data_IF_166754853985
#
_entry.id   IF_166754853985
#
_cell.length_a   1.000
_cell.length_b   1.000
_cell.length_c   1.000
_cell.angle_alpha   90.00
_cell.angle_beta   90.00
_cell.angle_gamma   90.00
#
_symmetry.space_group_name_H-M   'P 1'
#
loop_
_entity.id
_entity.type
_entity.pdbx_description
1 polymer ?
#
# COMPACT_ATOMS: atom_id res chain seq x y z
N UNK A 1 -98.28 -22.55 -52.28
CA UNK A 1 -97.50 -23.73 -52.26
C UNK A 1 -96.30 -22.71 -51.30
N UNK A 2 -96.07 -23.65 -50.68
CA UNK A 2 -95.98 -25.05 -50.49
C UNK A 2 -95.68 -25.66 -48.79
N UNK A 3 -96.16 -25.79 -47.35
CA UNK A 3 -96.38 -27.09 -47.28
C UNK A 3 -95.13 -27.74 -46.05
N UNK A 4 -94.78 -27.67 -45.15
CA UNK A 4 -95.99 -28.49 -44.32
C UNK A 4 -95.43 -28.91 -42.65
N UNK A 5 -96.21 -28.69 -41.78
CA UNK A 5 -97.12 -30.10 -41.05
C UNK A 5 -96.10 -30.57 -39.71
N UNK A 6 -96.61 -30.63 -38.53
CA UNK A 6 -97.43 -31.78 -37.99
C UNK A 6 -97.87 -31.71 -36.77
N UNK A 7 -98.95 -31.77 -36.20
CA UNK A 7 -99.82 -32.98 -35.15
C UNK A 7 -99.33 -32.63 -34.07
N UNK A 8 -100.31 -33.03 -33.05
CA UNK A 8 -101.81 -32.55 -32.57
C UNK A 8 -102.25 -32.62 -31.34
N UNK A 9 -103.08 -33.08 -30.86
CA UNK A 9 -104.07 -33.97 -29.85
C UNK A 9 -104.00 -33.43 -28.71
N UNK A 10 -105.18 -32.85 -27.91
CA UNK A 10 -106.74 -33.86 -28.08
C UNK A 10 -108.15 -32.70 -27.16
N UNK A 11 -109.13 -32.67 -27.74
CA UNK A 11 -109.93 -32.48 -27.06
C UNK A 11 -110.60 -33.50 -26.30
N UNK A 12 -111.16 -33.55 -25.44
CA UNK A 12 -111.57 -34.68 -24.05
C UNK A 12 -113.08 -33.70 -23.54
N UNK A 13 -114.49 -34.07 -23.82
CA UNK A 13 -115.38 -34.14 -22.82
C UNK A 13 -116.04 -33.03 -21.70
N UNK A 14 -116.45 -32.68 -21.66
CA UNK A 14 -117.99 -31.94 -20.78
C UNK A 14 -118.30 -33.22 -19.95
N UNK A 15 -118.43 -33.02 -18.58
CA UNK A 15 -119.11 -33.77 -17.92
C UNK A 15 -119.79 -32.82 -16.39
N UNK A 16 -121.36 -32.91 -16.71
CA UNK A 16 -121.62 -31.79 -15.36
C UNK A 16 -122.11 -32.91 -14.34
N UNK A 17 -121.97 -31.98 -12.97
CA UNK A 17 -122.46 -32.72 -12.14
C UNK A 17 -121.29 -32.51 -11.47
N UNK A 18 -120.52 -31.74 -9.73
CA UNK A 18 -121.92 -31.85 -8.96
C UNK A 18 -121.50 -30.28 -7.96
N UNK A 19 -122.68 -29.43 -8.42
CA UNK A 19 -122.38 -28.14 -7.41
C UNK A 19 -123.38 -28.57 -6.38
N UNK A 20 -122.64 -29.06 -5.28
CA UNK A 20 -122.74 -29.44 -3.88
C UNK A 20 -122.34 -28.00 -3.10
N UNK A 21 -123.79 -27.46 -2.54
CA UNK A 21 -123.37 -26.31 -2.38
C UNK A 21 -122.51 -26.28 -0.53
N UNK A 22 -121.64 -24.71 -0.84
CA UNK A 22 -120.61 -24.46 0.42
C UNK A 22 -119.49 -24.74 0.67
N UNK A 23 -118.71 -24.56 -0.41
CA UNK A 23 -117.48 -24.68 -0.29
C UNK A 23 -116.40 -23.56 0.01
N UNK A 24 -117.04 -22.13 0.44
CA UNK A 24 -116.55 -21.27 0.62
C UNK A 24 -116.82 -20.72 1.97
N UNK A 25 -117.59 -21.41 3.34
CA UNK A 25 -117.25 -21.11 4.32
C UNK A 25 -116.18 -21.57 5.38
N UNK A 26 -115.33 -22.84 4.54
CA UNK A 26 -114.32 -23.03 4.86
C UNK A 26 -113.13 -22.07 4.81
N UNK A 27 -113.00 -21.68 3.74
CA UNK A 27 -111.91 -20.71 3.08
C UNK A 27 -111.64 -19.27 4.15
N UNK A 28 -112.80 -19.33 4.65
CA UNK A 28 -112.52 -18.57 5.71
C UNK A 28 -112.58 -18.60 7.74
N UNK A 29 -112.26 -19.70 7.43
CA UNK A 29 -112.26 -20.44 8.98
C UNK A 29 -110.24 -20.22 9.54
N UNK A 30 -109.36 -20.37 8.42
CA UNK A 30 -108.41 -20.44 8.36
C UNK A 30 -107.76 -18.65 8.28
N UNK A 31 -106.63 -18.07 9.62
CA UNK A 31 -106.30 -17.03 9.30
C UNK A 31 -105.27 -16.92 8.36
N UNK A 32 -104.54 -17.88 8.52
CA UNK A 32 -103.16 -17.52 7.69
C UNK A 32 -103.29 -17.25 6.61
N UNK A 33 -104.24 -18.38 5.72
CA UNK A 33 -104.45 -18.31 4.36
C UNK A 33 -104.87 -17.05 4.12
N UNK A 34 -106.19 -16.80 4.74
CA UNK A 34 -106.83 -15.51 4.18
C UNK A 34 -105.57 -14.39 4.51
N UNK A 35 -104.93 -14.37 5.02
CA UNK A 35 -104.06 -13.35 5.16
C UNK A 35 -103.41 -12.69 3.72
N UNK A 36 -102.92 -14.19 3.27
CA UNK A 36 -101.90 -14.09 2.24
C UNK A 36 -102.93 -14.05 0.83
N UNK A 37 -103.91 -14.71 0.94
CA UNK A 37 -105.43 -13.83 -0.34
C UNK A 37 -105.33 -12.71 -0.37
N UNK A 38 -105.69 -11.99 0.78
CA UNK A 38 -105.66 -10.26 0.91
C UNK A 38 -104.56 -9.60 0.26
N UNK A 39 -103.56 -9.90 1.11
CA UNK A 39 -102.14 -9.51 0.41
C UNK A 39 -102.08 -9.73 -0.99
N UNK A 40 -102.46 -11.20 -1.36
CA UNK A 40 -101.88 -10.94 -3.02
C UNK A 40 -103.08 -10.29 -4.00
N UNK A 41 -104.78 -10.00 -3.15
CA UNK A 41 -105.28 -9.17 -3.35
C UNK A 41 -105.17 -7.69 -3.89
N UNK A 42 -104.54 -7.36 -2.69
CA UNK A 42 -103.67 -5.98 -2.59
C UNK A 42 -102.79 -5.60 -3.37
N UNK A 43 -102.13 -6.75 -3.81
CA UNK A 43 -100.98 -6.37 -4.47
C UNK A 43 -101.39 -6.75 -5.94
N UNK A 44 -102.03 -7.47 -6.01
CA UNK A 44 -102.61 -7.49 -7.75
C UNK A 44 -103.30 -6.04 -8.03
N UNK A 45 -104.35 -5.41 -7.06
CA UNK A 45 -104.90 -4.22 -7.11
C UNK A 45 -103.67 -2.97 -7.63
N UNK A 46 -102.77 -2.79 -6.60
CA UNK A 46 -101.83 -2.19 -6.48
C UNK A 46 -101.41 -1.75 -8.08
N UNK A 47 -100.54 -3.42 -8.60
CA UNK A 47 -99.96 -3.20 -10.00
C UNK A 47 -100.72 -2.98 -10.82
N UNK A 48 -102.13 -3.34 -10.71
CA UNK A 48 -103.45 -3.36 -12.06
C UNK A 48 -103.94 -2.25 -11.64
N UNK A 49 -104.22 -1.33 -10.88
CA UNK A 49 -104.52 0.27 -10.70
C UNK A 49 -104.15 1.17 -10.32
N UNK A 50 -102.74 1.14 -9.14
CA UNK A 50 -102.13 2.15 -9.18
C UNK A 50 -101.04 2.44 -9.96
N UNK A 51 -99.91 1.51 -9.87
CA UNK A 51 -98.78 1.09 -10.36
C UNK A 51 -98.45 0.56 -11.96
N UNK A 52 -99.20 0.81 -13.17
CA UNK A 52 -98.93 -0.22 -13.92
C UNK A 52 -97.87 0.63 -14.46
N UNK A 53 -96.51 0.09 -14.58
CA UNK A 53 -95.35 0.19 -15.21
C UNK A 53 -94.34 -0.76 -15.47
N UNK A 54 -93.38 -0.76 -16.50
CA UNK A 54 -92.75 -1.65 -16.98
C UNK A 54 -92.09 -2.85 -15.73
N UNK A 55 -92.34 -2.29 -14.57
CA UNK A 55 -91.74 -2.92 -13.87
C UNK A 55 -93.11 -3.97 -12.88
N UNK A 56 -94.21 -3.68 -12.90
CA UNK A 56 -95.21 -4.52 -12.51
C UNK A 56 -95.64 -5.09 -13.74
N UNK A 57 -95.50 -4.77 -14.90
CA UNK A 57 -95.59 -5.88 -15.87
C UNK A 57 -94.13 -7.09 -15.93
N UNK A 58 -93.38 -6.49 -16.22
CA UNK A 58 -92.22 -7.89 -16.04
C UNK A 58 -92.17 -8.34 -14.30
N UNK A 59 -91.99 -7.71 -13.47
CA UNK A 59 -92.05 -8.47 -12.19
C UNK A 59 -92.90 -8.87 -11.57
N UNK A 60 -94.21 -8.02 -11.55
CA UNK A 60 -95.10 -8.53 -10.89
C UNK A 60 -96.23 -9.64 -10.76
N UNK A 61 -95.56 -10.38 -12.51
CA UNK A 61 -96.55 -12.09 -12.54
C UNK A 61 -95.59 -13.05 -11.13
N UNK A 62 -94.58 -12.71 -11.72
CA UNK A 62 -93.58 -13.12 -10.65
C UNK A 62 -93.74 -13.39 -8.78
N UNK A 63 -93.64 -12.07 -8.86
CA UNK A 63 -94.01 -11.64 -7.23
C UNK A 63 -95.18 -11.99 -6.85
N UNK A 64 -95.86 -12.09 -7.47
CA UNK A 64 -97.42 -12.51 -7.39
C UNK A 64 -97.18 -14.05 -7.05
N UNK A 65 -97.25 -14.74 -7.93
CA UNK A 65 -97.00 -16.10 -7.94
C UNK A 65 -95.69 -16.79 -6.92
N UNK A 66 -94.87 -15.74 -6.81
CA UNK A 66 -93.91 -16.85 -5.76
C UNK A 66 -94.82 -16.79 -4.34
N UNK A 67 -95.62 -15.57 -4.02
CA UNK A 67 -96.02 -15.03 -2.77
C UNK A 67 -97.40 -16.00 -2.57
N UNK A 68 -98.38 -16.23 -3.73
CA UNK A 68 -98.97 -17.38 -3.70
C UNK A 68 -98.43 -18.79 -3.42
N UNK A 69 -97.21 -19.21 -4.12
CA UNK A 69 -96.86 -20.60 -3.55
C UNK A 69 -96.15 -20.54 -2.44
N UNK A 70 -95.39 -19.62 -1.88
CA UNK A 70 -95.20 -19.25 -0.46
C UNK A 70 -96.00 -19.19 0.84
N UNK A 71 -97.27 -18.88 0.22
CA UNK A 71 -98.84 -18.98 1.13
C UNK A 71 -99.31 -20.62 1.28
N UNK A 72 -99.09 -21.23 0.08
CA UNK A 72 -99.43 -22.75 -0.14
C UNK A 72 -98.78 -23.85 0.51
N UNK A 73 -97.04 -23.51 0.74
CA UNK A 73 -96.24 -24.19 1.41
C UNK A 73 -96.35 -23.80 3.07
N UNK A 74 -96.43 -22.58 3.28
CA UNK A 74 -97.11 -22.06 4.69
C UNK A 74 -98.27 -23.24 5.64
N UNK A 75 -98.94 -22.82 4.74
CA UNK A 75 -100.43 -23.57 5.09
C UNK A 75 -100.33 -25.23 5.24
N UNK A 76 -99.69 -25.92 4.23
CA UNK A 76 -99.62 -27.00 4.47
C UNK A 76 -98.78 -27.55 5.60
N UNK A 77 -97.16 -26.65 5.87
CA UNK A 77 -96.40 -26.98 6.84
C UNK A 77 -97.25 -26.44 8.23
N UNK A 78 -97.89 -25.45 8.42
CA UNK A 78 -98.79 -25.18 9.31
C UNK A 78 -99.99 -26.58 9.73
N UNK A 79 -100.09 -27.01 8.80
CA UNK A 79 -101.22 -27.92 9.21
C UNK A 79 -100.30 -29.32 9.11
N UNK A 80 -99.22 -29.79 9.07
CA UNK A 80 -98.41 -31.13 9.49
C UNK A 80 -97.80 -30.60 10.52
N UNK A 81 -97.70 -29.41 11.14
CA UNK A 81 -97.72 -29.15 12.34
C UNK A 81 -98.27 -29.66 13.50
N UNK A 82 -99.81 -29.62 13.35
CA UNK A 82 -100.70 -29.81 14.00
C UNK A 82 -101.29 -31.07 13.91
N UNK A 83 -100.26 -32.06 12.93
CA UNK A 83 -100.89 -33.51 12.37
C UNK A 83 -100.05 -34.10 13.83
N UNK A 84 -100.75 -35.26 14.64
CA UNK A 84 -100.44 -36.01 15.45
C UNK A 84 -100.30 -37.51 14.78
N UNK A 85 -99.00 -38.01 14.22
CA UNK A 85 -98.51 -39.49 13.85
C UNK A 85 -99.19 -40.62 14.95
N UNK A 86 -99.66 -40.11 15.95
CA UNK A 86 -100.38 -41.18 16.77
C UNK A 86 -101.52 -41.57 17.11
N UNK A 87 -103.01 -40.44 16.71
CA UNK A 87 -104.06 -40.36 16.42
C UNK A 87 -104.53 -40.34 15.08
N UNK A 88 -104.10 -40.85 13.48
CA UNK A 88 -104.19 -40.33 12.47
C UNK A 88 -105.44 -40.05 12.21
N UNK A 89 -106.34 -40.83 12.45
CA UNK A 89 -108.27 -40.98 12.07
C UNK A 89 -109.23 -39.49 12.63
N UNK A 90 -108.34 -38.45 13.77
CA UNK A 90 -108.71 -37.05 14.15
C UNK A 90 -108.06 -36.02 13.17
N UNK A 91 -106.94 -36.34 12.92
CA UNK A 91 -105.82 -35.54 12.52
C UNK A 91 -105.67 -35.69 10.75
N UNK A 92 -106.14 -36.33 10.64
CA UNK A 92 -106.09 -36.25 8.80
C UNK A 92 -107.32 -34.98 8.36
N UNK A 93 -108.79 -35.35 8.65
CA UNK A 93 -109.67 -34.24 8.70
C UNK A 93 -108.93 -32.81 8.84
N UNK A 94 -108.21 -32.33 9.53
CA UNK A 94 -107.24 -31.30 10.10
C UNK A 94 -106.47 -30.86 8.98
N UNK A 95 -105.69 -31.98 8.73
CA UNK A 95 -104.64 -32.18 7.38
C UNK A 95 -105.54 -31.49 6.36
N UNK A 96 -106.32 -32.41 5.70
CA UNK A 96 -107.08 -32.21 4.51
C UNK A 96 -107.41 -30.80 4.59
N UNK A 97 -108.38 -30.22 5.55
CA UNK A 97 -109.00 -29.01 5.60
C UNK A 97 -107.59 -27.55 5.22
N UNK A 98 -106.67 -27.67 5.91
CA UNK A 98 -105.77 -27.35 5.97
C UNK A 98 -104.66 -27.16 4.53
N UNK A 99 -104.66 -27.96 4.19
CA UNK A 99 -104.56 -28.55 2.49
C UNK A 99 -105.05 -27.61 1.70
N UNK A 100 -106.69 -27.68 1.95
CA UNK A 100 -107.80 -27.05 1.04
C UNK A 100 -107.73 -25.93 1.03
N UNK A 101 -107.22 -25.40 1.72
CA UNK A 101 -107.48 -23.44 2.16
C UNK A 101 -105.96 -22.83 1.91
N UNK A 102 -104.94 -24.09 1.77
CA UNK A 102 -103.50 -23.57 1.56
C UNK A 102 -103.43 -23.02 0.07
N UNK A 103 -104.02 -24.30 -0.90
CA UNK A 103 -104.46 -24.31 -2.52
C UNK A 103 -105.10 -23.16 -2.95
N UNK A 104 -106.25 -22.21 -1.82
CA UNK A 104 -106.58 -20.96 -2.75
C UNK A 104 -105.66 -19.91 -2.43
N UNK A 105 -104.66 -19.65 -1.64
CA UNK A 105 -103.55 -18.75 -1.46
C UNK A 105 -103.04 -18.45 -2.84
N UNK A 106 -102.64 -19.72 -3.47
CA UNK A 106 -101.35 -20.32 -4.86
C UNK A 106 -102.53 -20.09 -5.89
N UNK A 107 -104.11 -20.23 -5.66
CA UNK A 107 -104.69 -20.11 -6.97
C UNK A 107 -104.94 -18.40 -7.28
N UNK A 108 -105.00 -17.69 -5.65
CA UNK A 108 -105.38 -16.44 -6.04
C UNK A 108 -104.07 -15.57 -6.36
N UNK A 109 -102.53 -15.95 -6.35
CA UNK A 109 -101.66 -15.16 -6.70
C UNK A 109 -101.43 -15.68 -8.72
N UNK A 110 -101.42 -16.94 -8.77
CA UNK A 110 -101.34 -17.43 -9.96
C UNK A 110 -102.45 -16.61 -11.03
N UNK A 111 -103.91 -16.19 -10.42
CA UNK A 111 -105.25 -15.88 -10.77
C UNK A 111 -104.74 -14.26 -10.78
N UNK A 112 -104.04 -13.29 -9.80
CA UNK A 112 -103.34 -12.21 -9.81
C UNK A 112 -102.01 -12.11 -11.36
N UNK A 113 -101.61 -12.98 -10.91
CA UNK A 113 -101.00 -13.05 -12.37
C UNK A 113 -100.87 -12.86 -13.76
N UNK A 114 -101.97 -14.04 -14.16
CA UNK A 114 -103.22 -13.70 -15.17
C UNK A 114 -103.91 -12.77 -15.47
N UNK A 115 -104.27 -12.04 -14.55
CA UNK A 115 -105.02 -10.89 -14.76
C UNK A 115 -103.98 -9.73 -15.15
N UNK A 116 -102.45 -9.72 -14.56
CA UNK A 116 -101.75 -8.53 -15.08
C UNK A 116 -101.00 -8.64 -16.28
N UNK A 117 -101.05 -10.61 -16.80
CA UNK A 117 -100.24 -10.54 -17.74
C UNK A 117 -101.35 -10.66 -19.21
N UNK A 118 -102.64 -10.74 -18.75
CA UNK A 118 -103.99 -10.17 -19.50
C UNK A 118 -104.41 -9.09 -20.00
N UNK A 119 -104.26 -8.05 -18.67
CA UNK A 119 -104.19 -6.39 -19.42
C UNK A 119 -103.45 -6.14 -19.97
N UNK A 120 -101.96 -6.63 -19.88
CA UNK A 120 -100.81 -6.23 -20.72
C UNK A 120 -101.22 -6.56 -22.14
N UNK A 121 -101.52 -7.99 -22.54
CA UNK A 121 -101.89 -8.54 -23.68
C UNK A 121 -102.98 -7.72 -24.63
N UNK A 122 -103.95 -7.18 -23.90
CA UNK A 122 -105.13 -6.67 -24.39
C UNK A 122 -104.57 -5.03 -24.63
N UNK A 123 -103.92 -4.25 -23.91
CA UNK A 123 -103.31 -3.32 -23.78
C UNK A 123 -101.92 -2.89 -24.93
N UNK A 124 -102.12 -2.32 -26.38
CA UNK A 124 -101.27 -1.79 -27.51
C UNK A 124 -100.72 -0.58 -27.15
N UNK A 125 -100.98 -0.27 -26.15
CA UNK A 125 -99.98 1.69 -26.10
C UNK A 125 -98.69 1.16 -25.20
N UNK A 126 -97.84 2.15 -25.85
CA UNK A 126 -96.54 2.02 -24.80
C UNK A 126 -96.19 2.44 -23.68
N UNK A 127 -95.70 1.71 -21.94
CA UNK A 127 -95.96 2.15 -21.34
C UNK A 127 -94.91 3.16 -20.83
N UNK A 128 -95.16 4.33 -20.42
CA UNK A 128 -94.51 5.58 -19.74
C UNK A 128 -93.65 5.09 -19.01
N UNK A 129 -92.44 5.69 -19.33
CA UNK A 129 -91.20 5.91 -18.78
C UNK A 129 -90.83 6.39 -17.32
N UNK A 130 -90.30 5.74 -16.10
CA UNK A 130 -90.11 7.23 -14.89
C UNK A 130 -88.28 6.93 -15.40
N UNK A 131 -87.91 8.57 -14.92
CA UNK A 131 -86.84 8.95 -14.87
C UNK A 131 -85.33 8.35 -14.11
N UNK A 132 -84.66 8.38 -14.71
CA UNK A 132 -83.16 7.95 -14.08
C UNK A 132 -82.47 6.54 -13.62
N UNK A 133 -82.86 5.32 -15.08
CA UNK A 133 -81.91 4.24 -14.45
C UNK A 133 -81.37 4.03 -16.31
N UNK A 134 -79.99 3.52 -15.90
CA UNK A 134 -79.04 3.94 -17.33
C UNK A 134 -79.15 2.99 -18.43
N UNK A 135 -78.62 3.42 -19.62
CA UNK A 135 -78.64 2.81 -21.00
C UNK A 135 -77.98 1.30 -21.05
N UNK A 136 -78.79 0.25 -21.07
CA UNK A 136 -77.68 -0.52 -21.63
C UNK A 136 -77.11 -0.33 -22.78
N UNK A 137 -76.05 -0.62 -23.28
CA UNK A 137 -75.09 -0.38 -24.38
C UNK A 137 -75.46 -1.38 -25.55
N UNK A 138 -75.78 -0.97 -26.52
CA UNK A 138 -76.51 -1.94 -27.49
C UNK A 138 -75.53 -2.68 -28.15
N UNK A 139 -75.60 -3.78 -29.21
CA UNK A 139 -74.23 -4.38 -30.47
C UNK A 139 -73.52 -3.26 -31.06
N UNK A 140 -74.28 -2.43 -31.40
CA UNK A 140 -74.14 -1.03 -32.37
C UNK A 140 -72.77 -0.19 -32.03
N UNK A 141 -73.15 -0.02 -30.48
CA UNK A 141 -71.93 0.80 -29.51
C UNK A 141 -70.49 -0.14 -29.84
N UNK A 142 -70.73 -1.42 -29.53
CA UNK A 142 -69.60 -2.08 -29.86
C UNK A 142 -68.93 -1.51 -31.04
N UNK A 143 -69.74 -2.27 -31.85
CA UNK A 143 -69.35 -2.48 -33.39
C UNK A 143 -68.72 -0.72 -34.13
N UNK A 144 -69.64 0.62 -33.30
CA UNK A 144 -69.17 1.83 -33.31
C UNK A 144 -67.77 2.14 -33.09
N UNK A 145 -67.39 1.65 -31.45
CA UNK A 145 -66.13 1.42 -31.22
C UNK A 145 -64.96 1.11 -31.48
N UNK A 146 -65.18 -0.17 -32.28
CA UNK A 146 -64.04 -1.00 -32.78
C UNK A 146 -64.05 -0.24 -34.20
N UNK A 147 -64.90 0.13 -35.03
CA UNK A 147 -64.38 0.72 -36.20
C UNK A 147 -63.53 2.34 -35.75
N UNK A 148 -64.13 2.76 -35.34
CA UNK A 148 -63.16 3.91 -34.39
C UNK A 148 -62.23 3.32 -34.40
N UNK A 149 -61.33 2.11 -33.42
CA UNK A 149 -60.23 1.56 -33.07
C UNK A 149 -59.59 1.84 -34.16
N UNK A 150 -60.23 0.78 -35.61
CA UNK A 150 -59.96 0.41 -36.35
C UNK A 150 -59.02 1.47 -37.31
N UNK A 151 -59.99 2.82 -37.31
CA UNK A 151 -59.90 3.75 -38.15
C UNK A 151 -58.19 4.64 -37.61
N UNK A 152 -58.45 4.95 -35.94
CA UNK A 152 -57.13 5.16 -35.61
C UNK A 152 -55.86 4.40 -35.38
N UNK A 153 -56.27 2.92 -35.62
CA UNK A 153 -54.57 1.97 -35.78
C UNK A 153 -54.63 2.03 -37.59
N UNK A 154 -55.39 2.13 -38.43
CA UNK A 154 -55.04 1.90 -39.87
C UNK A 154 -55.09 3.97 -40.62
N UNK A 155 -55.25 4.18 -40.02
CA UNK A 155 -55.17 5.61 -40.73
C UNK A 155 -54.13 5.99 -41.26
N UNK A 156 -54.27 6.65 -42.52
CA UNK A 156 -52.98 7.39 -43.08
C UNK A 156 -52.73 8.81 -42.67
N UNK A 157 -53.46 9.20 -41.47
CA UNK A 157 -53.02 10.64 -40.84
C UNK A 157 -52.19 10.64 -40.48
N UNK A 158 -51.44 11.45 -40.48
CA UNK A 158 -49.55 11.61 -39.45
C UNK A 158 -49.86 11.68 -38.08
N UNK A 159 -50.93 11.22 -37.50
CA UNK A 159 -51.15 11.38 -36.12
C UNK A 159 -51.82 9.51 -35.36
N UNK A 160 -51.55 8.98 -36.51
CA UNK A 160 -51.87 6.86 -36.65
C UNK A 160 -50.74 6.32 -35.63
N UNK A 161 -51.13 5.60 -34.60
CA UNK A 161 -49.81 5.16 -33.57
C UNK A 161 -49.19 4.07 -34.51
N UNK A 162 -49.21 3.63 -35.67
CA UNK A 162 -48.48 2.37 -36.82
C UNK A 162 -47.85 4.14 -37.00
N UNK A 163 -47.94 5.32 -37.69
CA UNK A 163 -46.79 6.52 -37.97
C UNK A 163 -46.41 7.11 -36.87
N UNK A 164 -46.77 7.12 -35.76
CA UNK A 164 -45.40 7.27 -34.41
C UNK A 164 -44.82 6.35 -34.05
N UNK A 165 -44.94 5.04 -34.46
CA UNK A 165 -43.93 4.24 -34.11
C UNK A 165 -43.20 4.00 -35.08
N UNK A 166 -43.74 4.03 -36.29
CA UNK A 166 -42.60 4.35 -37.58
C UNK A 166 -41.51 5.58 -37.42
N UNK A 167 -42.30 6.35 -36.73
CA UNK A 167 -41.37 7.74 -36.64
C UNK A 167 -40.33 7.75 -35.49
N UNK A 168 -40.76 7.08 -34.33
CA UNK A 168 -39.79 6.51 -33.12
C UNK A 168 -38.94 5.38 -33.22
N UNK A 169 -39.12 4.18 -34.60
CA UNK A 169 -38.06 3.45 -35.14
C UNK A 169 -37.12 4.31 -35.86
N UNK A 170 -37.74 5.47 -36.75
CA UNK A 170 -36.73 6.11 -37.70
C UNK A 170 -35.45 6.72 -36.27
N UNK A 171 -36.38 7.60 -35.56
CA UNK A 171 -35.81 8.44 -34.89
C UNK A 171 -34.33 7.69 -33.57
N UNK A 172 -34.95 6.65 -33.34
CA UNK A 172 -34.04 5.79 -32.66
C UNK A 172 -32.69 4.95 -33.77
N UNK A 173 -32.89 5.27 -34.84
CA UNK A 173 -32.03 4.68 -35.50
C UNK A 173 -31.48 6.20 -36.38
N UNK A 174 -31.65 6.60 -36.34
CA UNK A 174 -30.48 8.36 -36.69
C UNK A 174 -30.12 8.60 -34.99
N UNK A 175 -30.38 8.23 -33.65
CA UNK A 175 -29.75 8.79 -32.48
C UNK A 175 -29.01 7.29 -32.30
N UNK A 176 -29.24 6.04 -32.61
CA UNK A 176 -27.83 4.82 -32.56
C UNK A 176 -27.09 5.58 -34.32
N UNK A 177 -27.31 5.91 -35.26
CA UNK A 177 -26.46 6.59 -35.92
C UNK A 177 -25.81 7.77 -35.39
N UNK A 178 -26.21 8.82 -34.89
CA UNK A 178 -25.13 9.58 -33.76
C UNK A 178 -24.20 9.07 -32.93
N UNK A 179 -24.70 8.40 -32.02
CA UNK A 179 -23.97 7.33 -31.54
C UNK A 179 -23.31 7.08 -31.63
N UNK A 180 -23.05 5.95 -32.60
CA UNK A 180 -21.86 5.43 -33.51
C UNK A 180 -20.96 6.36 -34.18
N UNK A 181 -21.64 7.83 -34.60
CA UNK A 181 -20.34 8.45 -35.51
C UNK A 181 -19.80 9.44 -34.09
N UNK A 182 -20.33 9.76 -33.04
CA UNK A 182 -19.25 10.08 -31.94
C UNK A 182 -18.42 9.46 -31.17
N UNK A 183 -19.06 8.06 -31.02
CA UNK A 183 -18.16 6.70 -31.07
C UNK A 183 -16.79 6.80 -31.99
N UNK A 184 -17.14 6.88 -33.34
CA UNK A 184 -16.08 6.55 -34.00
C UNK A 184 -15.10 7.51 -33.65
N UNK A 185 -15.50 8.66 -33.80
CA UNK A 185 -15.08 10.36 -33.28
C UNK A 185 -14.34 9.75 -32.31
N UNK A 186 -14.77 9.68 -31.33
CA UNK A 186 -14.44 9.24 -29.84
C UNK A 186 -13.07 8.57 -29.84
N UNK A 187 -12.83 7.48 -30.65
CA UNK A 187 -12.43 6.31 -30.64
C UNK A 187 -10.92 7.16 -31.36
N UNK A 188 -11.15 7.69 -32.52
CA UNK A 188 -10.09 8.53 -33.59
C UNK A 188 -8.99 9.35 -32.42
N UNK A 189 -9.90 10.20 -31.32
CA UNK A 189 -9.26 11.16 -31.04
C UNK A 189 -8.75 10.70 -30.14
N UNK A 190 -9.31 9.10 -28.90
CA UNK A 190 -8.43 8.57 -28.19
C UNK A 190 -6.76 7.95 -28.57
N UNK A 191 -7.20 7.16 -29.71
CA UNK A 191 -6.25 7.10 -30.44
C UNK A 191 -4.98 7.98 -30.60
N UNK A 192 -5.27 9.40 -31.53
CA UNK A 192 -4.63 10.59 -31.97
C UNK A 192 -4.32 10.79 -30.71
N UNK A 193 -5.06 11.37 -29.35
CA UNK A 193 -4.24 12.00 -28.42
C UNK A 193 -3.63 10.98 -27.24
N UNK A 194 -4.03 9.87 -27.47
CA UNK A 194 -3.30 8.63 -26.20
C UNK A 194 -2.26 8.62 -26.94
N UNK A 195 -1.72 8.61 -28.45
CA UNK A 195 -0.73 8.27 -28.85
C UNK A 195 0.96 9.30 -29.03
N UNK A 196 -0.28 10.74 -28.86
CA UNK A 196 0.31 12.23 -29.16
C UNK A 196 1.12 12.11 -27.57
N UNK A 197 0.11 12.06 -26.54
CA UNK A 197 0.63 11.89 -25.22
C UNK A 197 1.63 11.04 -24.69
N UNK A 198 1.63 9.83 -25.03
CA UNK A 198 2.75 8.92 -24.96
C UNK A 198 3.99 9.28 -25.82
N UNK A 199 3.92 9.31 -27.04
CA UNK A 199 4.85 9.98 -28.00
C UNK A 199 5.86 10.39 -27.25
N UNK A 200 4.76 12.39 -26.91
CA UNK A 200 5.37 13.26 -26.08
C UNK A 200 6.26 13.05 -24.59
N UNK A 201 5.30 12.25 -23.78
CA UNK A 201 5.99 11.80 -22.27
C UNK A 201 7.08 11.39 -22.99
N UNK A 202 7.39 10.20 -23.80
CA UNK A 202 8.20 9.36 -24.15
C UNK A 202 9.55 9.94 -25.05
N UNK A 203 9.55 11.13 -25.63
CA UNK A 203 10.22 11.93 -25.89
C UNK A 203 11.05 13.03 -24.71
N UNK A 204 10.06 13.58 -23.63
CA UNK A 204 10.25 14.26 -22.39
C UNK A 204 11.76 12.97 -21.59
N UNK A 205 11.06 11.88 -21.73
CA UNK A 205 12.01 10.87 -21.26
C UNK A 205 13.33 10.51 -21.37
N UNK A 206 13.06 10.73 -22.85
CA UNK A 206 14.23 10.72 -23.64
C UNK A 206 15.10 11.84 -23.88
N UNK A 207 14.82 12.72 -24.07
CA UNK A 207 15.68 14.39 -23.59
C UNK A 207 16.10 14.42 -22.37
N UNK A 208 15.26 13.93 -20.94
CA UNK A 208 15.59 14.10 -19.96
C UNK A 208 16.74 13.04 -19.36
N UNK A 209 16.86 12.00 -19.88
CA UNK A 209 17.53 10.80 -19.92
C UNK A 209 19.21 10.84 -20.65
N UNK A 210 19.07 11.71 -21.79
CA UNK A 210 20.41 12.41 -22.55
C UNK A 210 20.60 13.41 -22.07
N UNK A 211 19.83 14.27 -21.28
CA UNK A 211 20.34 14.96 -20.39
C UNK A 211 21.24 14.75 -19.14
N UNK A 212 20.21 13.92 -18.68
CA UNK A 212 21.10 13.45 -17.30
C UNK A 212 22.52 12.48 -17.76
N UNK A 213 22.42 12.13 -19.13
CA UNK A 213 23.71 10.91 -19.11
C UNK A 213 24.78 12.14 -19.61
N UNK A 214 24.21 12.88 -20.23
CA UNK A 214 25.97 13.97 -20.87
C UNK A 214 25.95 15.14 -19.18
N UNK A 215 25.30 15.28 -18.56
CA UNK A 215 25.86 16.38 -17.09
C UNK A 215 26.39 15.14 -16.20
N UNK A 216 25.53 14.23 -16.09
CA UNK A 216 25.65 12.72 -14.33
C UNK A 216 26.94 12.37 -15.11
N UNK A 217 27.25 11.62 -16.34
CA UNK A 217 27.96 10.48 -16.61
C UNK A 217 29.29 11.64 -17.27
N UNK A 218 28.92 12.59 -17.77
CA UNK A 218 30.31 13.46 -18.03
C UNK A 218 30.99 14.22 -16.87
N UNK A 219 30.55 14.30 -16.11
CA UNK A 219 31.30 14.79 -14.51
C UNK A 219 31.67 13.99 -13.90
N UNK A 220 31.14 12.32 -13.63
CA UNK A 220 31.72 11.39 -13.21
C UNK A 220 32.90 11.11 -13.88
N UNK A 221 33.03 10.73 -14.91
CA UNK A 221 34.34 10.59 -15.98
C UNK A 221 35.38 11.99 -15.54
N UNK A 222 34.67 12.88 -15.43
CA UNK A 222 36.60 14.01 -15.11
C UNK A 222 36.69 13.59 -13.95
N UNK A 223 36.00 12.88 -13.13
CA UNK A 223 36.42 12.69 -11.69
C UNK A 223 37.35 11.33 -11.60
N UNK A 224 36.67 10.67 -12.32
CA UNK A 224 37.28 9.25 -12.89
C UNK A 224 38.93 9.52 -13.11
N UNK A 225 38.50 10.61 -14.16
CA UNK A 225 39.77 10.19 -15.00
C UNK A 225 40.76 11.50 -14.08
N UNK A 226 40.58 12.07 -13.08
CA UNK A 226 41.32 12.85 -12.31
C UNK A 226 42.06 12.01 -11.29
N UNK A 227 41.29 10.80 -10.53
CA UNK A 227 41.56 9.75 -10.27
C UNK A 227 42.61 9.10 -10.80
N UNK A 228 42.40 8.46 -11.87
CA UNK A 228 43.17 7.75 -12.43
C UNK A 228 44.57 8.68 -12.79
N UNK A 229 44.50 10.00 -13.03
CA UNK A 229 45.59 10.88 -12.84
C UNK A 229 46.67 10.46 -11.92
N UNK A 230 45.82 11.10 -10.58
CA UNK A 230 46.40 11.14 -9.23
C UNK A 230 46.98 9.64 -8.80
N UNK A 231 46.35 8.36 -9.38
CA UNK A 231 46.87 7.51 -9.39
C UNK A 231 48.37 7.05 -10.25
N UNK A 232 48.26 7.71 -10.84
CA UNK A 232 49.53 7.95 -12.35
C UNK A 232 50.68 8.46 -11.33
N UNK A 233 50.32 9.84 -10.83
CA UNK A 233 50.92 10.11 -10.24
C UNK A 233 51.74 9.60 -8.76
N UNK A 234 51.07 9.22 -8.17
CA UNK A 234 51.26 8.64 -6.72
C UNK A 234 52.18 7.30 -7.32
N UNK A 235 52.21 6.44 -8.96
CA UNK A 235 52.89 5.55 -8.82
C UNK A 235 54.16 6.03 -9.01
N UNK A 236 54.31 7.44 -9.99
CA UNK A 236 55.71 7.53 -10.49
C UNK A 236 56.01 8.33 -9.23
N UNK A 237 55.52 8.74 -7.93
CA UNK A 237 56.25 8.86 -6.25
C UNK A 237 56.61 7.60 -6.11
N UNK A 238 55.96 7.26 -5.89
CA UNK A 238 55.75 5.86 -5.50
C UNK A 238 57.40 5.09 -5.84
N UNK A 239 57.53 4.98 -7.48
CA UNK A 239 58.94 4.59 -8.17
C UNK A 239 60.20 5.56 -7.55
N UNK A 240 60.07 6.41 -7.62
CA UNK A 240 61.18 7.60 -7.36
C UNK A 240 61.54 7.22 -5.67
N UNK A 241 60.33 6.96 -4.69
CA UNK A 241 61.04 6.91 -3.24
C UNK A 241 61.63 5.44 -3.41
N UNK A 242 61.07 4.08 -4.21
CA UNK A 242 61.57 2.90 -4.30
C UNK A 242 63.23 2.39 -4.41
N UNK A 243 63.56 3.88 -5.72
CA UNK A 243 65.24 4.35 -6.22
C UNK A 243 65.69 4.70 -4.69
N UNK A 244 65.00 5.57 -4.37
CA UNK A 244 66.09 6.34 -2.85
C UNK A 244 66.45 5.07 -2.14
N UNK A 245 64.62 4.32 -1.65
CA UNK A 245 65.35 3.31 -0.85
C UNK A 245 66.19 1.86 -0.91
N UNK A 246 66.47 1.27 -2.11
CA UNK A 246 67.12 0.80 -2.83
C UNK A 246 68.55 1.04 -2.38
N UNK A 247 68.74 3.13 -2.73
CA UNK A 247 70.52 3.22 -2.96
C UNK A 247 70.68 3.12 -1.46
N UNK A 248 69.30 4.02 -0.41
CA UNK A 248 70.26 3.59 1.22
C UNK A 248 70.61 2.12 1.97
N UNK A 249 69.83 1.43 1.44
CA UNK A 249 69.31 0.00 1.58
C UNK A 249 70.86 -0.70 0.96
N UNK A 250 71.57 -0.37 0.08
CA UNK A 250 72.87 -0.80 -0.49
C UNK A 250 73.60 0.39 0.31
N UNK A 251 73.57 1.69 0.33
CA UNK A 251 74.61 2.28 1.13
C UNK A 251 74.86 1.81 2.37
N UNK A 252 73.28 1.31 3.57
CA UNK A 252 73.41 0.69 4.89
C UNK A 252 74.19 -0.73 4.93
N UNK A 253 73.82 -1.38 3.88
CA UNK A 253 75.05 -3.13 3.32
C UNK A 253 76.32 -2.40 3.48
N UNK A 254 76.76 -1.47 2.50
CA UNK A 254 78.14 -1.40 2.41
C UNK A 254 79.24 -0.54 3.96
N UNK A 255 78.32 -0.17 4.65
CA UNK A 255 78.54 0.34 6.01
C UNK A 255 78.48 -0.82 6.89
N UNK A 256 77.81 -1.44 6.87
CA UNK A 256 77.72 -2.63 7.80
C UNK A 256 78.69 -3.55 7.74
N UNK A 257 79.25 -3.85 6.41
CA UNK A 257 80.26 -4.45 5.75
C UNK A 257 81.94 -3.74 6.30
N UNK A 258 81.87 -2.44 5.93
CA UNK A 258 82.80 -1.38 6.95
C UNK A 258 82.83 -1.81 8.21
N UNK A 259 81.85 -1.64 8.64
CA UNK A 259 81.75 -1.61 10.66
C UNK A 259 82.14 -3.32 10.88
N UNK A 260 81.82 -4.00 10.27
CA UNK A 260 82.31 -5.54 10.29
C UNK A 260 83.74 -6.21 10.23
N UNK A 261 84.48 -5.11 9.30
CA UNK A 261 85.70 -5.27 8.92
C UNK A 261 86.78 -4.71 9.64
N UNK A 262 86.18 -3.12 10.26
CA UNK A 262 86.83 -2.67 11.32
C UNK A 262 86.58 -3.51 12.52
N UNK A 263 85.92 -4.06 12.80
CA UNK A 263 85.73 -4.83 14.08
C UNK A 263 86.76 -5.86 14.21
N UNK A 264 86.50 -6.49 12.98
CA UNK A 264 87.84 -7.75 12.77
C UNK A 264 89.42 -7.62 12.97
N UNK A 265 89.47 -6.02 12.73
CA UNK A 265 90.65 -5.65 12.72
C UNK A 265 91.02 -5.05 14.03
N UNK A 266 90.00 -4.53 15.16
CA UNK A 266 90.06 -4.38 16.04
C UNK A 266 90.05 -5.80 17.09
N UNK A 267 89.19 -6.91 16.93
CA UNK A 267 89.72 -8.34 17.34
C UNK A 267 90.81 -8.46 17.28
N UNK A 268 91.45 -8.00 15.93
CA UNK A 268 93.09 -8.66 15.74
C UNK A 268 94.09 -8.10 16.58
N UNK A 269 93.78 -6.98 16.79
CA UNK A 269 95.07 -5.78 17.39
C UNK A 269 94.97 -6.05 18.84
N UNK A 270 93.44 -6.33 19.37
CA UNK A 270 93.19 -6.67 20.67
C UNK A 270 93.98 -8.23 21.57
N UNK A 271 93.96 -8.75 20.42
CA UNK A 271 94.66 -9.67 20.46
C UNK A 271 96.24 -9.57 20.69
N UNK A 272 96.56 -8.77 19.64
CA UNK A 272 98.11 -8.40 19.95
C UNK A 272 98.81 -7.73 20.76
N UNK A 273 97.58 -6.94 21.90
CA UNK A 273 97.59 -6.53 22.67
C UNK A 273 98.08 -7.38 24.04
N UNK A 274 97.18 -8.43 24.13
CA UNK A 274 96.89 -9.53 24.93
C UNK A 274 98.35 -9.98 24.97
N UNK A 275 98.90 -10.28 23.54
CA UNK A 275 100.45 -11.18 23.69
C UNK A 275 101.47 -9.91 24.05
N UNK A 276 101.41 -8.91 23.51
CA UNK A 276 102.39 -7.68 24.58
C UNK A 276 101.95 -7.60 25.69
N UNK A 277 101.03 -7.52 26.44
CA UNK A 277 100.69 -7.75 28.16
C UNK A 277 101.36 -9.22 28.74
N UNK A 278 101.28 -10.21 28.28
CA UNK A 278 102.10 -11.39 28.30
C UNK A 278 103.58 -11.22 28.52
N UNK A 279 104.00 -10.66 27.39
CA UNK A 279 105.48 -10.48 26.97
C UNK A 279 105.85 -9.72 28.04
N UNK A 280 105.06 -8.51 28.23
CA UNK A 280 105.47 -7.70 29.50
C UNK A 280 105.61 -8.33 31.12
N UNK A 281 104.57 -9.68 31.22
CA UNK A 281 104.63 -10.44 32.30
C UNK A 281 105.72 -11.06 32.68
N UNK A 282 106.29 -11.49 31.55
CA UNK A 282 107.27 -12.72 31.24
C UNK A 282 109.00 -11.45 31.64
N UNK A 283 108.71 -10.23 30.52
CA UNK A 283 109.98 -9.55 31.20
C UNK A 283 109.59 -9.03 32.50
N UNK A 284 108.91 -8.82 33.36
CA UNK A 284 108.66 -8.24 34.68
C UNK A 284 109.17 -9.41 35.89
N UNK A 285 108.90 -10.76 35.38
CA UNK A 285 108.63 -11.86 36.03
C UNK A 285 110.61 -11.90 36.20
N UNK A 286 111.04 -11.82 34.90
CA UNK A 286 112.29 -12.13 34.59
C UNK A 286 113.78 -11.11 35.51
N UNK A 287 113.32 -9.84 35.09
CA UNK A 287 113.79 -8.56 36.31
C UNK A 287 113.44 -8.98 37.41
N UNK A 288 112.39 -9.07 38.17
CA UNK A 288 112.02 -9.79 39.54
C UNK A 288 113.04 -10.97 39.87
N UNK A 289 113.51 -11.81 39.10
CA UNK A 289 114.17 -12.61 39.16
C UNK A 289 115.60 -12.44 39.38
N UNK A 290 116.08 -11.60 38.32
CA UNK A 290 117.50 -11.00 37.96
C UNK A 290 117.82 -10.13 39.17
N UNK A 291 116.74 -9.31 39.80
CA UNK A 291 117.17 -8.29 40.58
C UNK A 291 117.26 -9.28 41.92
N UNK A 292 116.78 -10.80 42.50
CA UNK A 292 117.01 -11.44 43.75
C UNK A 292 118.65 -12.31 42.87
N UNK A 293 118.53 -12.41 41.74
CA UNK A 293 120.27 -13.20 41.25
C UNK A 293 120.83 -11.95 41.86
N UNK A 294 120.99 -10.61 41.34
CA UNK A 294 121.67 -9.87 41.46
C UNK A 294 122.56 -9.39 43.10
N UNK A 295 121.01 -9.37 44.22
CA UNK A 295 121.35 -9.28 45.64
C UNK A 295 121.56 -10.56 45.92
N UNK A 296 121.71 -11.40 45.84
CA UNK A 296 122.37 -12.85 46.24
C UNK A 296 124.10 -12.60 45.55
N UNK A 297 124.21 -12.12 44.50
CA UNK A 297 125.26 -11.84 44.11
C UNK A 297 126.14 -10.97 44.44
N UNK A 298 125.51 -9.93 45.33
CA UNK A 298 126.31 -9.11 45.84
C UNK A 298 126.39 -9.44 47.31
N UNK A 299 125.68 -10.20 47.88
CA UNK A 299 125.86 -11.11 49.07
C UNK A 299 127.19 -11.47 49.01
N UNK A 300 127.14 -12.62 47.66
CA UNK A 300 128.27 -13.50 47.62
C UNK A 300 129.63 -13.02 47.33
N UNK A 301 129.62 -11.39 46.44
CA UNK A 301 130.65 -10.54 46.23
C UNK A 301 131.35 -10.00 47.65
N UNK A 302 130.37 -10.08 48.59
CA UNK A 302 130.95 -9.23 50.12
C UNK A 302 131.35 -10.13 51.08
N UNK A 303 130.64 -11.97 50.68
CA UNK A 303 131.54 -12.78 51.38
C UNK A 303 133.34 -12.82 50.92
N UNK A 304 133.29 -13.06 49.28
CA UNK A 304 134.30 -13.00 48.83
C UNK A 304 135.10 -11.61 49.34
N UNK A 305 134.68 -10.84 49.20
CA UNK A 305 135.41 -9.93 50.15
C UNK A 305 135.89 -9.74 51.36
N UNK A 306 134.93 -10.17 51.99
CA UNK A 306 135.22 -10.37 53.06
C UNK A 306 136.60 -11.60 53.66
N UNK A 307 136.42 -12.71 52.41
CA UNK A 307 137.83 -13.77 52.29
C UNK A 307 138.60 -13.46 52.01
N UNK A 308 138.98 -12.45 51.19
CA UNK A 308 139.28 -11.32 50.25
C UNK A 308 140.75 -10.18 51.11
N UNK A 309 140.09 -10.25 52.32
CA UNK A 309 140.30 -8.98 53.04
C UNK A 309 142.16 -9.12 53.66
N UNK A 310 142.20 -10.15 52.89
CA UNK A 310 144.13 -10.47 53.45
C UNK A 310 144.78 -10.24 51.92
N UNK A 311 144.46 -9.70 50.76
CA UNK A 311 144.91 -10.02 49.17
C UNK A 311 144.34 -8.39 48.17
N UNK A 312 145.46 -7.54 49.05
CA UNK A 312 145.90 -6.01 48.11
C UNK A 312 144.74 -5.18 47.95
N UNK A 313 145.09 -3.92 48.36
CA UNK A 313 144.64 -2.77 47.92
C UNK A 313 143.64 -1.69 47.26
N UNK A 314 144.31 -2.70 45.56
CA UNK A 314 143.73 -1.79 44.31
C UNK A 314 141.97 -2.44 44.19
N UNK A 315 142.36 -3.63 44.50
CA UNK A 315 141.08 -4.21 43.66
C UNK A 315 139.66 -3.61 44.77
N UNK A 316 139.88 -3.71 46.16
CA UNK A 316 138.66 -3.06 47.08
C UNK A 316 138.21 -1.61 46.26
N UNK A 317 139.28 -0.79 46.08
CA UNK A 317 138.84 0.72 45.65
C UNK A 317 137.95 0.46 44.03
N UNK A 318 138.45 -0.81 43.07
CA UNK A 318 137.39 -0.72 42.23
C UNK A 318 136.14 -1.44 42.15
N UNK A 319 136.11 -2.07 42.99
CA UNK A 319 134.78 -3.13 43.59
C UNK A 319 133.96 -1.80 44.04
N UNK A 320 134.40 -0.88 44.82
CA UNK A 320 133.53 0.04 46.02
C UNK A 320 132.86 1.60 44.86
N UNK A 321 134.05 2.17 43.52
CA UNK A 321 133.74 2.35 42.98
C UNK A 321 132.25 1.78 41.97
N UNK A 322 132.63 0.57 41.40
CA UNK A 322 131.75 -0.40 40.63
C UNK A 322 130.33 -0.06 41.69
N UNK A 323 130.33 -0.83 43.01
CA UNK A 323 129.33 -0.28 43.66
C UNK A 323 128.52 0.69 43.99
N UNK A 324 129.21 2.52 44.00
CA UNK A 324 128.59 3.36 44.13
C UNK A 324 127.87 3.47 42.61
N UNK A 325 128.48 3.51 41.33
CA UNK A 325 128.14 3.79 40.10
C UNK A 325 127.30 2.85 39.90
N UNK A 326 126.75 1.73 40.28
CA UNK A 326 125.56 0.77 40.54
C UNK A 326 124.40 1.25 41.34
N UNK A 327 124.75 1.94 42.09
CA UNK A 327 123.64 2.43 43.43
C UNK A 327 123.12 4.11 42.40
N UNK A 328 124.09 4.28 41.71
CA UNK A 328 123.97 6.03 40.87
C UNK A 328 122.84 5.46 40.05
N UNK A 329 123.15 4.53 39.31
CA UNK A 329 122.36 3.62 37.78
C UNK A 329 121.50 3.31 38.36
N UNK A 330 120.83 2.86 39.21
CA UNK A 330 119.21 2.15 40.02
C UNK A 330 118.80 3.76 40.19
N UNK A 331 119.38 4.63 40.83
CA UNK A 331 118.45 6.00 41.22
C UNK A 331 118.22 6.55 40.21
N UNK A 332 118.81 6.44 39.57
CA UNK A 332 118.72 7.23 38.26
C UNK A 332 117.60 6.26 37.39
N UNK A 333 117.80 5.11 36.93
CA UNK A 333 116.50 4.81 36.47
C UNK A 333 115.68 4.55 37.16
N UNK A 334 115.14 4.71 38.60
CA UNK A 334 114.23 4.87 39.47
C UNK A 334 113.44 6.30 39.24
N UNK A 335 114.36 7.15 39.14
CA UNK A 335 114.25 8.38 39.18
C UNK A 335 113.29 8.63 37.74
N UNK A 336 114.10 8.51 36.45
CA UNK A 336 113.40 8.90 35.38
C UNK A 336 112.16 7.77 34.90
N UNK A 337 112.15 6.47 35.56
CA UNK A 337 110.77 5.73 35.78
C UNK A 337 109.80 6.56 36.19
N UNK A 338 109.77 7.19 37.21
CA UNK A 338 108.39 8.02 38.50
C UNK A 338 108.55 9.33 37.34
N UNK A 339 109.40 9.88 36.96
CA UNK A 339 109.46 10.59 35.86
C UNK A 339 108.04 10.30 34.70
N UNK A 340 108.58 9.46 34.13
CA UNK A 340 107.37 8.68 32.82
C UNK A 340 106.17 8.59 33.49
N UNK A 341 106.34 7.59 34.64
CA UNK A 341 104.66 7.67 34.73
C UNK A 341 103.58 8.71 35.12
N UNK A 342 104.72 10.14 35.96
CA UNK A 342 103.97 11.15 36.29
C UNK A 342 103.97 11.70 34.78
N UNK A 343 104.62 11.41 33.51
CA UNK A 343 104.43 12.65 32.62
C UNK A 343 103.17 11.78 32.05
N UNK A 344 103.05 10.66 31.71
CA UNK A 344 102.03 9.74 31.50
C UNK A 344 100.51 10.02 32.27
N UNK A 345 100.72 9.99 33.34
CA UNK A 345 99.10 10.68 34.85
C UNK A 345 99.27 11.88 33.76
N UNK A 346 99.56 12.74 34.12
CA UNK A 346 99.22 13.53 33.01
C UNK A 346 99.14 14.14 31.57
N UNK A 347 99.22 13.53 31.21
CA UNK A 347 99.18 13.32 29.61
C UNK A 347 97.71 12.71 29.45
N UNK A 348 97.22 11.71 30.51
CA UNK A 348 96.41 11.37 30.69
C UNK A 348 95.16 11.75 31.48
N UNK A 349 95.51 12.55 32.04
CA UNK A 349 94.58 13.08 32.58
C UNK A 349 93.51 14.42 31.21
N UNK A 350 95.17 15.13 30.73
CA UNK A 350 94.71 15.87 29.80
C UNK A 350 94.00 15.58 28.33
N UNK A 351 94.53 13.93 27.71
CA UNK A 351 93.28 13.24 27.02
C UNK A 351 91.60 12.92 27.77
N UNK A 352 91.59 13.03 28.76
CA UNK A 352 90.30 12.73 29.47
C UNK A 352 89.56 14.22 29.46
N UNK A 353 90.35 15.02 29.57
CA UNK A 353 89.67 16.66 29.67
C UNK A 353 89.30 17.15 28.52
N UNK A 354 90.51 16.85 27.45
CA UNK A 354 89.82 17.25 26.20
C UNK A 354 88.64 16.13 25.54
N UNK A 355 89.02 15.03 25.51
CA UNK A 355 87.35 13.77 25.20
C UNK A 355 86.36 15.02 26.06
N UNK A 356 86.25 14.59 27.20
CA UNK A 356 85.21 15.16 27.99
C UNK A 356 84.64 16.82 27.21
N UNK A 357 85.31 17.17 27.10
CA UNK A 357 84.93 18.60 26.52
C UNK A 357 84.46 18.51 24.98
N UNK A 358 85.37 17.85 23.87
CA UNK A 358 84.47 17.17 22.48
C UNK A 358 83.47 16.89 22.82
N UNK A 359 83.07 15.42 23.67
CA UNK A 359 82.00 15.36 24.25
C UNK A 359 81.01 16.25 24.66
N UNK A 360 81.03 17.26 25.09
CA UNK A 360 80.20 18.47 25.78
C UNK A 360 79.49 19.44 24.69
N UNK A 361 80.72 19.51 23.63
CA UNK A 361 80.70 20.55 22.61
C UNK A 361 80.07 19.90 21.38
N UNK A 362 80.31 18.16 21.08
CA UNK A 362 79.43 17.44 20.00
C UNK A 362 77.83 17.54 20.33
N UNK A 363 77.69 17.24 21.98
CA UNK A 363 76.12 17.09 22.58
C UNK A 363 75.41 18.28 22.44
N UNK A 364 76.27 19.60 23.42
CA UNK A 364 75.74 20.85 23.00
C UNK A 364 75.04 20.96 21.39
N UNK A 365 75.92 20.65 20.35
CA UNK A 365 76.21 21.28 18.74
C UNK A 365 74.45 20.29 18.64
N UNK A 366 74.76 19.09 18.81
CA UNK A 366 73.89 18.25 18.27
C UNK A 366 72.20 18.77 18.67
N UNK A 367 72.08 18.80 20.56
CA UNK A 367 70.88 19.63 21.09
C UNK A 367 70.09 20.51 20.67
N UNK A 368 71.40 21.51 20.06
CA UNK A 368 70.93 22.92 19.43
C UNK A 368 69.87 22.54 17.76
N UNK A 369 71.08 21.91 16.83
CA UNK A 369 70.92 21.04 15.50
C UNK A 369 69.29 20.61 15.84
N UNK A 370 69.21 19.65 16.63
CA UNK A 370 67.78 18.93 16.79
C UNK A 370 66.66 19.90 17.44
N UNK A 371 67.00 20.77 17.93
CA UNK A 371 66.05 21.96 18.64
C UNK A 371 65.43 22.75 17.16
N UNK A 372 66.27 23.46 16.59
CA UNK A 372 66.12 24.06 15.10
C UNK A 372 65.73 23.53 14.11
N UNK A 373 65.76 21.80 13.61
CA UNK A 373 64.76 21.31 13.06
C UNK A 373 63.42 20.39 13.51
N UNK A 374 63.50 20.64 15.12
CA UNK A 374 62.10 20.46 15.62
C UNK A 374 61.13 21.32 15.28
N UNK A 375 61.89 23.06 15.46
CA UNK A 375 61.13 24.28 15.28
C UNK A 375 60.62 24.60 13.88
N UNK A 376 61.74 24.05 13.25
CA UNK A 376 61.34 24.30 11.45
C UNK A 376 60.14 23.50 11.56
N UNK A 377 60.41 22.26 11.47
CA UNK A 377 59.00 21.05 11.07
C UNK A 377 57.46 21.47 11.85
N UNK A 378 57.72 22.08 13.30
CA UNK A 378 56.82 22.54 13.68
C UNK A 378 55.97 23.56 12.81
N UNK A 379 57.07 24.78 12.68
CA UNK A 379 56.61 25.81 11.76
C UNK A 379 55.30 25.12 10.45
N UNK A 380 56.59 24.14 9.42
CA UNK A 380 55.70 23.52 8.46
C UNK A 380 54.40 22.80 8.79
N UNK A 381 54.41 22.21 9.90
CA UNK A 381 53.33 21.14 10.00
C UNK A 381 51.93 22.56 10.47
N UNK A 382 52.43 23.45 10.93
CA UNK A 382 51.86 24.60 11.51
C UNK A 382 50.95 25.14 9.90
N UNK A 383 52.17 25.42 9.07
CA UNK A 383 51.70 26.07 8.27
C UNK A 383 50.42 25.08 7.16
N UNK A 384 51.11 23.74 7.01
CA UNK A 384 50.28 22.85 6.16
C UNK A 384 48.71 22.59 6.92
N UNK A 385 49.01 22.58 8.58
CA UNK A 385 47.50 22.60 9.06
C UNK A 385 46.86 23.71 8.64
N UNK A 386 47.15 24.90 8.90
CA UNK A 386 46.41 26.65 8.30
C UNK A 386 45.85 26.04 6.57
N UNK A 387 46.48 25.63 5.36
CA UNK A 387 46.61 25.37 4.39
C UNK A 387 45.61 23.86 4.04
N UNK A 388 45.60 23.22 4.97
CA UNK A 388 44.14 22.40 5.53
C UNK A 388 43.05 22.99 5.43
N UNK A 389 42.80 23.50 6.52
CA UNK A 389 42.01 24.26 7.50
C UNK A 389 41.26 25.24 6.05
N UNK A 390 42.17 26.15 5.42
CA UNK A 390 41.41 26.89 4.63
C UNK A 390 40.74 26.07 3.44
N UNK A 391 41.75 24.86 2.80
CA UNK A 391 41.14 24.38 2.18
C UNK A 391 39.72 23.36 2.14
N UNK A 392 39.59 23.14 3.42
CA UNK A 392 38.17 22.38 3.78
C UNK A 392 37.24 23.40 3.90
N UNK A 393 37.25 24.53 4.04
CA UNK A 393 36.43 25.75 4.45
C UNK A 393 35.97 26.04 3.29
N UNK A 394 36.70 26.27 1.77
CA UNK A 394 36.39 26.35 0.76
C UNK A 394 35.50 25.87 0.19
N UNK A 395 36.26 24.14 0.39
CA UNK A 395 35.59 23.00 -0.22
C UNK A 395 33.90 22.54 0.10
N UNK A 396 33.77 22.50 1.48
CA UNK A 396 32.28 23.11 2.83
C UNK A 396 31.75 24.04 1.71
N UNK A 397 32.20 25.16 1.42
CA UNK A 397 31.48 26.55 1.52
C UNK A 397 31.03 26.37 0.00
N UNK A 398 31.73 25.59 -0.94
CA UNK A 398 31.13 25.43 -2.39
C UNK A 398 30.41 23.84 -2.34
N UNK A 399 30.63 23.34 -1.54
CA UNK A 399 29.68 22.50 -1.11
C UNK A 399 28.38 22.76 -0.71
N UNK A 400 28.05 23.36 0.00
CA UNK A 400 26.77 24.09 0.93
C UNK A 400 26.55 25.04 0.16
N UNK A 401 27.01 25.56 -0.98
CA UNK A 401 26.74 26.57 -1.88
C UNK A 401 26.25 25.83 -2.96
N UNK A 402 26.51 24.67 -3.61
CA UNK A 402 25.94 24.10 -4.58
C UNK A 402 24.94 23.22 -4.01
N UNK A 403 24.60 22.73 -3.13
CA UNK A 403 23.48 22.30 -2.41
C UNK A 403 22.65 23.27 -1.97
N UNK A 404 22.91 24.60 -2.05
CA UNK A 404 21.70 25.57 -1.71
C UNK A 404 21.05 25.84 -2.79
N UNK A 405 22.16 25.84 -3.93
CA UNK A 405 21.56 25.93 -4.94
C UNK A 405 20.39 24.72 -5.74
N UNK A 406 20.63 23.71 -5.44
CA UNK A 406 19.91 22.19 -5.84
C UNK A 406 18.97 22.30 -4.89
N UNK A 407 19.05 22.74 -3.71
CA UNK A 407 17.47 22.90 -2.78
C UNK A 407 16.54 23.93 -3.34
N UNK A 408 17.20 25.46 -3.84
CA UNK A 408 16.37 26.36 -4.15
C UNK A 408 15.64 25.52 -5.49
N UNK A 409 16.44 25.51 -6.31
CA UNK A 409 16.26 24.78 -7.58
C UNK A 409 15.12 23.70 -7.48
N UNK A 410 14.91 22.80 -6.85
CA UNK A 410 13.79 21.68 -6.18
C UNK A 410 12.85 22.18 -5.90
N UNK A 411 12.84 23.54 -4.71
CA UNK A 411 11.70 23.98 -4.16
C UNK A 411 11.24 24.72 -4.82
N UNK A 412 11.75 25.52 -6.32
CA UNK A 412 10.84 26.14 -7.07
C UNK A 412 10.38 25.35 -8.38
N UNK A 413 10.89 24.08 -8.53
CA UNK A 413 10.10 23.30 -9.20
C UNK A 413 8.96 22.72 -8.33
N UNK A 414 9.03 22.55 -6.78
CA UNK A 414 8.19 21.66 -6.45
C UNK A 414 6.85 22.90 -6.34
N UNK A 415 7.25 24.32 -5.99
CA UNK A 415 6.05 25.26 -5.90
C UNK A 415 5.79 25.52 -7.41
N UNK A 416 6.51 25.51 -8.42
CA UNK A 416 5.83 24.97 -9.67
C UNK A 416 4.93 24.47 -10.07
N UNK A 417 5.06 23.35 -9.74
CA UNK A 417 4.80 21.96 -10.25
C UNK A 417 2.85 21.53 -9.25
N UNK A 418 3.80 21.99 -7.88
CA UNK A 418 2.24 21.99 -7.01
C UNK A 418 1.42 22.76 -6.73
N UNK A 419 1.64 24.14 -7.34
CA UNK A 419 0.63 25.13 -7.68
C UNK A 419 -0.10 24.92 -8.55
N UNK A 420 -0.56 24.79 -9.70
CA UNK A 420 -1.51 24.56 -10.75
C UNK A 420 -1.72 22.75 -10.09
N UNK A 421 -1.70 21.78 -9.83
CA UNK A 421 -2.03 20.83 -9.11
C UNK A 421 -3.29 21.45 -7.94
N UNK A 422 -3.07 22.16 -6.98
CA UNK A 422 -3.44 22.66 -6.18
C UNK A 422 -4.78 23.77 -6.51
N UNK A 423 -4.50 24.06 -7.51
CA UNK A 423 -5.29 25.48 -8.14
C UNK A 423 -6.61 24.52 -9.03
N UNK A 424 -5.88 23.42 -9.31
CA UNK A 424 -6.95 22.56 -9.99
C UNK A 424 -7.77 21.62 -9.00
N UNK A 425 -7.40 21.04 -8.26
CA UNK A 425 -8.10 20.81 -6.95
C UNK A 425 -9.10 21.28 -5.96
N UNK A 426 -8.77 22.78 -6.05
CA UNK A 426 -9.15 24.33 -5.69
C UNK A 426 -10.52 24.12 -6.59
N UNK A 427 -9.93 23.61 -7.83
CA UNK A 427 -11.39 24.02 -9.15
C UNK A 427 -12.41 22.80 -8.92
N UNK A 428 -11.91 21.74 -8.98
CA UNK A 428 -12.59 20.76 -8.89
C UNK A 428 -13.57 20.46 -7.20
N UNK A 429 -12.94 20.92 -6.44
CA UNK A 429 -14.08 21.45 -5.03
C UNK A 429 -14.20 22.13 -5.22
N UNK A 430 -14.48 23.20 -5.50
CA UNK A 430 -15.61 24.04 -6.10
C UNK A 430 -16.52 24.20 -7.15
N UNK A 431 -16.49 23.10 -7.95
CA UNK A 431 -17.43 22.61 -9.02
C UNK A 431 -18.21 21.26 -8.28
N UNK A 432 -17.59 20.62 -7.27
CA UNK A 432 -18.42 19.74 -6.48
C UNK A 432 -19.30 20.02 -5.06
N UNK A 433 -18.89 21.41 -4.88
CA UNK A 433 -19.39 22.06 -4.04
C UNK A 433 -20.99 23.24 -4.61
N UNK A 434 -21.30 22.94 -5.94
CA UNK A 434 -21.82 23.88 -6.68
C UNK A 434 -22.94 22.76 -7.57
N UNK A 435 -22.66 21.65 -7.67
CA UNK A 435 -23.39 20.44 -8.08
C UNK A 435 -24.26 19.69 -6.58
#
# INVERSE_FOLDING_TARGET
MKARAVLAVSCAALSPYAVAASPFSAVFSDTTTLFFILLNAVLTCYFVFYRFNRFAVVHGPEILTTVGILGCFLGIALALLHFDASNVSESVPHLLEGVKTAFWASVSGVFGSLLIRARHGLQKRPIPQADGAPKSATLDDVVAATHALQRSLSGTEEGSLLSQLKLMRQEQGDELKQLRTSFDTFAKRMSEDGSKALIEALKEVIRDFNTQINEQFGENFKHLNSAVEKLVVWQQQYKEELDKLQVLQKSSADDLRNASSGLALFIDRASGFASTAEALERTLKGLAQQHQAIDQSQRSMAEVLLQMKDVTPQFSRKVDEMTEAMKQGVAKVHSDTAEVVKTFGTQLQSSSAELKQLLTDTMKKSQTEVSDNLTRSMESIRQSVVALDKGLQEELSKSLESLGRQLASLSEKFVSDYTPLTDRLREVVRIAKSA
#
